data_IF_360639706820
#
_entry.id   IF_360639706820
#
_cell.length_a   1.000
_cell.length_b   1.000
_cell.length_c   1.000
_cell.angle_alpha   90.00
_cell.angle_beta   90.00
_cell.angle_gamma   90.00
#
_symmetry.space_group_name_H-M   'P 1'
#
loop_
_entity.id
_entity.type
_entity.pdbx_description
1 polymer ?
#
# COMPACT_ATOMS: atom_id res chain seq x y z
N UNK A 1 2.37 -5.74 35.06
CA UNK A 1 3.43 -6.86 33.85
C UNK A 1 3.49 -8.31 34.28
N UNK A 2 4.08 -8.52 35.33
CA UNK A 2 4.71 -10.15 35.43
C UNK A 2 3.28 -11.14 35.78
N UNK A 3 2.29 -10.52 36.87
CA UNK A 3 1.32 -11.58 36.90
C UNK A 3 0.65 -11.76 35.54
N UNK A 4 0.11 -10.89 34.70
CA UNK A 4 -0.23 -10.77 33.64
C UNK A 4 0.10 -11.56 32.43
N UNK A 5 1.39 -11.80 32.09
CA UNK A 5 2.52 -12.59 31.53
C UNK A 5 2.39 -14.31 31.94
N UNK A 6 1.89 -14.73 33.27
CA UNK A 6 2.04 -15.51 34.25
C UNK A 6 0.39 -16.38 33.44
N UNK A 7 -0.31 -15.07 34.19
CA UNK A 7 -1.50 -15.44 33.77
C UNK A 7 -1.85 -16.22 31.99
N UNK A 8 -1.69 -15.41 31.14
CA UNK A 8 -1.63 -15.51 29.81
C UNK A 8 -1.21 -16.81 29.60
N UNK A 9 0.37 -17.18 30.23
CA UNK A 9 0.99 -18.90 30.09
C UNK A 9 0.17 -19.78 30.56
N UNK A 10 -0.52 -19.61 32.16
CA UNK A 10 -0.71 -20.49 32.50
C UNK A 10 -2.06 -21.29 32.51
N UNK A 11 -2.79 -19.51 32.22
CA UNK A 11 -4.33 -20.22 31.85
C UNK A 11 -5.15 -20.03 30.41
N UNK A 12 -4.51 -19.01 29.73
CA UNK A 12 -4.83 -18.70 27.88
C UNK A 12 -4.59 -19.54 26.79
N UNK A 13 -3.04 -19.72 27.38
CA UNK A 13 -2.27 -20.61 26.20
C UNK A 13 -2.70 -22.01 26.09
N UNK A 14 -3.59 -22.82 27.47
CA UNK A 14 -3.82 -23.81 27.28
C UNK A 14 -5.20 -23.94 26.65
N UNK A 15 -5.98 -22.80 26.34
CA UNK A 15 -7.53 -22.21 25.88
C UNK A 15 -7.36 -21.95 24.66
N UNK A 16 -5.93 -21.37 24.14
CA UNK A 16 -5.74 -21.24 22.36
C UNK A 16 -6.36 -22.11 21.56
N UNK A 17 -6.20 -21.80 20.17
CA UNK A 17 -6.87 -22.31 19.19
C UNK A 17 -5.32 -22.97 19.10
N UNK A 18 -5.53 -24.28 18.43
CA UNK A 18 -3.79 -25.09 18.04
C UNK A 18 -3.68 -24.12 16.75
N UNK A 19 -3.47 -23.62 15.83
CA UNK A 19 -3.64 -22.66 14.97
C UNK A 19 -3.71 -21.36 14.94
N UNK A 20 -3.61 -20.92 13.93
CA UNK A 20 -3.99 -19.39 13.73
C UNK A 20 -4.83 -19.18 12.90
N UNK A 21 -5.87 -20.55 12.06
CA UNK A 21 -7.35 -20.34 11.37
C UNK A 21 -8.40 -19.91 12.63
N UNK A 22 -9.09 -18.45 11.22
CA UNK A 22 -9.96 -18.32 11.85
C UNK A 22 -11.55 -19.02 11.77
N UNK A 23 -12.27 -19.18 13.02
CA UNK A 23 -13.61 -19.39 12.09
C UNK A 23 -14.16 -18.47 11.02
N UNK A 24 -14.19 -19.36 9.87
CA UNK A 24 -15.12 -18.90 8.55
C UNK A 24 -15.82 -17.44 8.28
N UNK A 25 -16.61 -17.93 9.60
CA UNK A 25 -17.76 -16.61 9.85
C UNK A 25 -17.08 -15.40 10.40
N UNK A 26 -15.81 -15.26 11.27
CA UNK A 26 -15.12 -14.35 12.00
C UNK A 26 -13.40 -13.70 10.76
N UNK A 27 -13.57 -14.78 10.26
CA UNK A 27 -12.24 -14.14 8.97
C UNK A 27 -13.43 -13.58 7.87
N UNK A 28 -14.32 -13.81 7.34
CA UNK A 28 -15.53 -13.25 6.44
C UNK A 28 -15.99 -11.47 7.54
N UNK A 29 -16.00 -11.82 8.39
CA UNK A 29 -16.50 -10.54 9.06
C UNK A 29 -15.33 -9.22 9.50
N UNK A 30 -14.17 -9.82 9.70
CA UNK A 30 -12.95 -8.92 9.31
C UNK A 30 -12.45 -8.67 7.83
N UNK A 31 -13.10 -9.42 7.15
CA UNK A 31 -12.90 -8.63 5.65
C UNK A 31 -13.83 -7.55 6.02
N UNK A 32 -14.89 -7.63 5.93
CA UNK A 32 -15.74 -6.84 6.14
C UNK A 32 -15.91 -5.47 6.93
N UNK A 33 -15.09 -5.42 7.99
CA UNK A 33 -14.70 -4.66 9.10
C UNK A 33 -13.58 -3.61 8.09
N UNK A 34 -12.54 -4.45 7.54
CA UNK A 34 -11.45 -3.67 6.63
C UNK A 34 -12.63 -3.00 4.97
N UNK A 35 -13.38 -3.10 4.50
CA UNK A 35 -14.57 -2.36 3.35
C UNK A 35 -13.92 -3.54 2.35
N UNK A 36 -13.63 -5.34 2.67
CA UNK A 36 -13.48 -6.02 1.81
C UNK A 36 -14.99 -6.86 1.60
N UNK A 37 -15.98 -6.76 0.71
CA UNK A 37 -17.14 -7.73 0.32
C UNK A 37 -17.41 -8.54 -0.49
N UNK A 38 -15.89 -9.17 -0.95
CA UNK A 38 -15.39 -10.13 -1.53
C UNK A 38 -15.44 -11.70 -0.45
N UNK A 39 -15.83 -13.07 -1.42
CA UNK A 39 -15.37 -13.94 -0.60
C UNK A 39 -14.12 -14.08 -0.82
N UNK A 40 -13.32 -14.88 0.55
CA UNK A 40 -11.89 -15.47 0.44
C UNK A 40 -11.84 -15.98 -1.16
N UNK A 41 -12.64 -16.75 -1.53
CA UNK A 41 -12.42 -17.33 -3.20
C UNK A 41 -12.22 -16.59 -4.16
N UNK A 42 -13.10 -15.91 -4.30
CA UNK A 42 -12.95 -14.63 -5.34
C UNK A 42 -12.51 -13.50 -5.01
N UNK A 43 -10.92 -13.71 -3.50
CA UNK A 43 -10.36 -12.96 -3.45
C UNK A 43 -8.80 -13.62 -4.40
N UNK A 44 -8.89 -14.76 -3.17
CA UNK A 44 -7.91 -15.58 -4.22
C UNK A 44 -7.59 -15.67 -5.61
N UNK A 45 -8.69 -16.06 -6.63
CA UNK A 45 -8.87 -15.96 -7.84
C UNK A 45 -8.44 -14.84 -8.88
N UNK A 46 -9.08 -13.85 -7.94
CA UNK A 46 -8.74 -12.56 -8.87
C UNK A 46 -7.41 -12.29 -8.71
N UNK A 47 -6.64 -12.14 -7.13
CA UNK A 47 -5.35 -12.20 -6.72
C UNK A 47 -4.40 -12.88 -7.75
N UNK A 48 -4.42 -14.19 -7.44
CA UNK A 48 -3.64 -14.96 -8.67
C UNK A 48 -3.61 -14.74 -9.93
N UNK A 49 -4.79 -14.42 -10.54
CA UNK A 49 -4.50 -13.66 -11.98
C UNK A 49 -3.83 -12.46 -12.15
N UNK A 50 -4.38 -11.32 -11.33
CA UNK A 50 -3.30 -10.59 -11.01
C UNK A 50 -1.78 -10.43 -10.96
N UNK A 51 -1.58 -11.51 -10.03
CA UNK A 51 -0.50 -11.77 -9.54
C UNK A 51 0.56 -11.67 -10.66
N UNK A 52 0.20 -12.75 -11.44
CA UNK A 52 0.89 -13.77 -12.79
C UNK A 52 0.77 -12.51 -13.82
N UNK A 53 -0.18 -11.59 -13.92
CA UNK A 53 0.29 -10.42 -15.25
C UNK A 53 1.43 -9.32 -14.77
N UNK A 54 1.27 -8.87 -13.41
CA UNK A 54 2.32 -8.28 -12.89
C UNK A 54 3.65 -8.59 -13.35
N UNK A 55 3.68 -9.76 -12.73
CA UNK A 55 5.17 -10.71 -12.54
C UNK A 55 5.70 -10.60 -13.92
N UNK A 56 4.76 -10.67 -14.80
CA UNK A 56 4.61 -10.74 -16.51
C UNK A 56 5.71 -9.66 -16.49
N UNK A 57 5.00 -8.46 -16.63
CA UNK A 57 5.38 -7.34 -17.06
C UNK A 57 6.43 -6.68 -16.12
N UNK A 58 6.62 -6.93 -15.18
CA UNK A 58 7.86 -6.38 -13.96
C UNK A 58 9.30 -7.82 -14.79
N UNK A 59 9.15 -8.73 -15.00
CA UNK A 59 9.80 -9.80 -15.83
C UNK A 59 10.26 -9.31 -17.07
N UNK A 60 9.81 -8.65 -17.82
CA UNK A 60 9.98 -8.33 -19.01
C UNK A 60 10.54 -6.44 -18.93
N UNK A 61 10.38 -5.82 -18.22
CA UNK A 61 11.22 -4.87 -17.69
C UNK A 61 12.51 -4.93 -16.81
N UNK A 62 12.38 -5.76 -16.08
CA UNK A 62 13.65 -6.17 -15.80
C UNK A 62 14.55 -6.85 -16.44
N UNK A 63 14.18 -7.42 -17.65
CA UNK A 63 15.20 -7.77 -18.72
C UNK A 63 15.55 -6.90 -19.22
N UNK A 64 14.58 -5.66 -19.49
CA UNK A 64 15.65 -3.93 -20.19
C UNK A 64 16.56 -3.66 -19.50
N UNK A 65 15.86 -3.46 -17.91
CA UNK A 65 16.80 -3.02 -17.19
C UNK A 65 18.59 -3.52 -17.69
N UNK A 66 17.96 -4.85 -16.86
CA UNK A 66 19.60 -5.17 -17.11
C UNK A 66 20.58 -5.27 -18.40
N UNK A 67 19.77 -5.13 -19.39
CA UNK A 67 20.44 -4.84 -20.70
C UNK A 67 20.93 -3.77 -20.56
N UNK A 68 20.46 -2.18 -20.50
CA UNK A 68 20.29 -1.07 -20.42
C UNK A 68 21.58 -1.04 -19.41
N UNK A 69 21.68 -1.31 -18.44
CA UNK A 69 22.95 -1.87 -17.22
C UNK A 69 23.77 -2.79 -17.56
N UNK A 70 23.95 -3.36 -18.27
CA UNK A 70 25.03 -4.31 -19.17
C UNK A 70 25.04 -5.37 -17.72
N UNK A 71 24.45 -5.62 -17.45
CA UNK A 71 24.19 -6.93 -16.43
C UNK A 71 23.80 -8.37 -17.10
N UNK A 72 24.87 -9.60 -16.57
CA UNK A 72 24.03 -10.77 -17.22
C UNK A 72 23.05 -11.06 -16.95
N UNK A 73 22.82 -11.14 -15.43
CA UNK A 73 21.56 -11.89 -15.31
C UNK A 73 20.15 -10.91 -15.20
N UNK A 74 19.76 -11.85 -15.94
CA UNK A 74 18.67 -10.20 -16.34
C UNK A 74 17.15 -10.92 -16.17
N UNK A 75 17.08 -11.86 -15.23
CA UNK A 75 16.01 -12.73 -14.46
C UNK A 75 15.64 -11.33 -13.32
N UNK A 76 14.19 -11.42 -13.26
CA UNK A 76 13.64 -10.57 -12.23
C UNK A 76 14.20 -10.30 -10.89
N UNK A 77 14.17 -11.95 -10.27
CA UNK A 77 14.75 -11.49 -8.99
C UNK A 77 15.97 -11.35 -8.88
N UNK A 78 17.24 -11.66 -9.47
CA UNK A 78 18.60 -10.83 -9.71
C UNK A 78 18.54 -9.91 -9.69
N UNK A 79 18.12 -8.87 -10.93
CA UNK A 79 18.18 -7.46 -10.87
C UNK A 79 17.74 -6.74 -9.80
N UNK A 80 16.03 -7.50 -9.62
CA UNK A 80 15.43 -6.64 -8.22
C UNK A 80 16.70 -6.56 -6.95
N UNK A 81 17.48 -7.97 -6.41
CA UNK A 81 18.34 -7.57 -5.77
C UNK A 81 19.38 -7.20 -5.90
N UNK A 82 19.90 -6.37 -7.33
CA UNK A 82 20.74 -5.98 -7.72
C UNK A 82 20.54 -4.21 -7.87
N UNK A 83 19.26 -3.89 -7.77
CA UNK A 83 18.76 -2.66 -7.66
C UNK A 83 18.44 -2.46 -6.18
N UNK A 84 18.14 -3.19 -4.99
CA UNK A 84 17.91 -3.42 -3.64
C UNK A 84 19.34 -3.17 -3.15
N UNK A 85 20.74 -3.19 -3.89
CA UNK A 85 21.79 -2.68 -3.05
C UNK A 85 22.38 -1.44 -3.52
N UNK A 86 21.16 -0.84 -4.15
CA UNK A 86 21.53 1.10 -4.05
C UNK A 86 20.93 1.36 -3.45
N UNK A 87 21.38 1.39 -1.69
CA UNK A 87 20.76 1.75 -0.77
C UNK A 87 20.86 3.38 -0.96
N UNK A 88 20.01 3.70 -0.22
CA UNK A 88 20.04 5.23 0.15
C UNK A 88 21.10 5.53 1.47
N UNK A 89 22.17 6.62 1.57
CA UNK A 89 22.56 6.80 2.53
C UNK A 89 21.57 7.47 3.85
N UNK A 90 21.44 6.79 4.92
CA UNK A 90 20.84 8.02 6.29
C UNK A 90 20.62 9.05 6.07
N UNK A 91 21.63 9.76 6.17
CA UNK A 91 21.96 10.90 6.32
C UNK A 91 21.09 11.88 4.76
N UNK A 92 21.13 11.05 3.92
CA UNK A 92 20.39 11.64 2.58
C UNK A 92 18.75 11.07 2.23
N UNK A 93 18.13 10.69 3.68
CA UNK A 93 16.92 9.98 3.02
C UNK A 93 16.44 10.98 2.74
N UNK A 94 16.03 11.87 3.50
CA UNK A 94 15.07 13.50 4.06
C UNK A 94 15.26 14.09 2.07
N UNK A 95 16.79 14.25 1.74
CA UNK A 95 17.04 15.45 0.56
C UNK A 95 16.22 14.03 -0.54
N UNK A 96 16.27 12.76 -0.72
CA UNK A 96 15.65 12.49 -1.71
C UNK A 96 14.53 12.14 -1.91
N UNK A 97 13.63 12.10 -0.87
CA UNK A 97 12.47 11.93 -0.96
C UNK A 97 12.07 13.06 -0.75
N UNK A 98 12.69 14.40 -0.76
CA UNK A 98 11.71 15.77 -1.26
C UNK A 98 12.01 15.95 -2.66
N UNK A 99 13.22 15.87 -3.08
CA UNK A 99 13.42 15.84 -4.48
C UNK A 99 12.46 14.50 -5.54
N UNK A 100 11.96 13.43 -4.82
CA UNK A 100 11.35 12.83 -5.71
C UNK A 100 9.30 13.43 -5.53
N UNK A 101 9.58 13.79 -4.52
CA UNK A 101 8.41 14.91 -4.47
C UNK A 101 8.44 15.79 -5.70
N UNK A 102 8.82 16.80 -5.24
CA UNK A 102 8.77 17.54 -6.40
C UNK A 102 9.10 17.03 -7.88
N UNK A 103 9.41 15.88 -8.37
CA UNK A 103 9.89 15.57 -9.49
C UNK A 103 8.43 15.24 -9.78
N UNK A 104 7.21 14.42 -8.88
CA UNK A 104 6.67 13.95 -8.89
C UNK A 104 5.19 15.22 -9.38
N UNK A 105 5.54 15.92 -8.42
CA UNK A 105 4.26 17.02 -8.52
C UNK A 105 4.36 17.88 -9.63
N UNK A 106 5.82 17.72 -10.37
CA UNK A 106 6.42 18.50 -12.06
C UNK A 106 5.13 17.70 -13.31
N UNK A 107 5.58 15.96 -12.39
CA UNK A 107 4.34 15.27 -13.33
C UNK A 107 2.95 15.46 -13.32
N UNK A 108 2.29 15.20 -11.74
CA UNK A 108 1.16 15.73 -11.89
C UNK A 108 0.72 17.01 -12.68
N UNK A 109 1.61 18.26 -12.66
CA UNK A 109 0.99 19.52 -13.50
C UNK A 109 0.67 19.16 -14.71
N UNK A 110 2.13 18.47 -15.42
CA UNK A 110 2.62 18.41 -16.64
C UNK A 110 1.52 17.99 -17.45
N UNK A 111 1.04 16.53 -16.92
CA UNK A 111 0.08 15.84 -17.29
C UNK A 111 -1.37 15.94 -16.87
N UNK A 112 -1.38 16.82 -16.21
CA UNK A 112 -2.86 17.09 -15.69
C UNK A 112 -3.58 16.12 -15.23
N UNK A 113 -2.99 15.78 -14.01
CA UNK A 113 -3.50 14.50 -13.22
C UNK A 113 -4.80 14.17 -12.48
N UNK A 114 -4.17 15.56 -11.61
CA UNK A 114 -4.85 15.77 -10.25
C UNK A 114 -4.61 17.00 -10.03
N UNK A 115 -5.56 17.69 -9.06
CA UNK A 115 -5.71 19.19 -8.53
C UNK A 115 -4.64 19.05 -7.70
N UNK A 116 -3.08 19.90 -7.43
CA UNK A 116 -2.40 19.84 -6.15
C UNK A 116 -3.08 21.05 -5.22
N UNK A 117 -3.05 21.15 -3.98
CA UNK A 117 -2.72 21.96 -3.27
C UNK A 117 -1.74 22.95 -3.09
N UNK A 118 -2.27 24.25 -2.77
CA UNK A 118 -1.35 25.73 -2.75
C UNK A 118 -0.34 25.75 -1.85
N UNK A 119 -0.15 24.22 -1.09
CA UNK A 119 0.64 24.79 0.18
C UNK A 119 1.39 23.09 -0.34
N UNK A 120 3.19 23.05 0.46
CA UNK A 120 3.67 21.78 0.40
C UNK A 120 3.28 20.75 1.06
N UNK A 121 3.71 19.97 0.75
CA UNK A 121 3.47 18.54 1.92
C UNK A 121 4.35 18.41 2.54
N UNK A 122 4.20 17.65 3.91
CA UNK A 122 5.08 17.85 5.22
C UNK A 122 5.89 16.12 4.65
N UNK A 123 6.98 16.40 4.90
CA UNK A 123 8.01 15.14 4.72
C UNK A 123 8.86 15.31 6.01
N UNK A 124 8.94 14.35 6.69
CA UNK A 124 9.69 14.46 7.79
C UNK A 124 10.48 12.53 8.51
N UNK A 125 11.34 12.98 9.28
CA UNK A 125 12.33 11.62 9.26
C UNK A 125 11.24 11.39 10.78
N UNK A 126 11.06 9.90 10.71
CA UNK A 126 10.61 9.15 12.10
C UNK A 126 11.61 9.45 13.32
N UNK A 127 10.97 9.54 14.66
CA UNK A 127 11.48 10.18 15.53
C UNK A 127 11.68 8.01 16.11
N UNK A 128 12.87 8.06 16.75
CA UNK A 128 13.39 6.47 17.30
C UNK A 128 11.98 5.74 17.82
N UNK A 129 11.00 6.03 18.35
CA UNK A 129 10.00 5.45 19.19
C UNK A 129 8.64 5.05 17.76
N UNK A 130 9.49 6.13 17.11
CA UNK A 130 7.89 6.01 15.76
C UNK A 130 8.73 4.76 15.16
N UNK A 131 9.85 4.99 15.16
CA UNK A 131 10.38 3.93 14.09
C UNK A 131 10.67 2.42 14.49
N UNK A 132 11.08 2.50 16.04
CA UNK A 132 10.51 1.02 16.53
C UNK A 132 9.18 0.60 16.68
N UNK A 133 8.20 1.35 16.64
CA UNK A 133 6.56 1.14 16.27
C UNK A 133 6.30 0.68 15.20
N UNK A 134 6.62 1.50 14.42
CA UNK A 134 6.00 1.02 12.51
C UNK A 134 7.51 1.13 12.04
N UNK A 135 8.07 -0.26 11.86
CA UNK A 135 9.54 -0.14 11.15
C UNK A 135 9.37 -0.07 9.50
N UNK A 136 8.14 0.88 8.91
CA UNK A 136 8.06 1.05 7.63
C UNK A 136 7.97 3.00 7.15
N UNK A 137 8.26 3.47 6.54
CA UNK A 137 8.28 5.09 5.88
C UNK A 137 6.67 4.95 6.07
N UNK A 138 5.69 6.12 6.79
CA UNK A 138 4.49 5.95 6.71
C UNK A 138 3.60 6.96 6.77
N UNK A 139 2.53 6.96 6.31
CA UNK A 139 1.81 8.69 6.73
C UNK A 139 1.19 8.91 7.81
N UNK A 140 0.97 9.91 8.21
CA UNK A 140 0.61 9.64 10.11
C UNK A 140 -0.47 11.13 9.72
N UNK A 141 -2.11 10.80 9.80
CA UNK A 141 -3.23 11.47 8.64
C UNK A 141 -3.21 12.45 10.35
N UNK A 142 -3.56 13.44 9.59
CA UNK A 142 -4.09 14.95 10.04
C UNK A 142 -5.27 14.64 11.51
N UNK A 143 -5.21 15.20 12.52
CA UNK A 143 -6.42 15.17 13.13
C UNK A 143 -7.83 15.83 12.47
N UNK A 144 -8.57 14.99 12.47
CA UNK A 144 -9.88 15.46 11.76
C UNK A 144 -10.69 16.29 12.08
N UNK A 145 -10.74 16.10 13.55
CA UNK A 145 -12.04 16.31 14.74
C UNK A 145 -11.35 17.70 15.37
N UNK A 146 -11.74 18.80 15.05
CA UNK A 146 -11.37 19.64 16.04
C UNK A 146 -9.85 20.21 15.55
N UNK A 147 -9.22 20.13 13.88
CA UNK A 147 -8.08 20.43 13.61
C UNK A 147 -8.14 22.37 13.65
N UNK A 148 -6.98 22.57 14.27
CA UNK A 148 -6.86 24.15 13.98
C UNK A 148 -5.66 24.36 12.91
N UNK A 149 -5.81 23.80 11.77
CA UNK A 149 -4.56 23.69 10.68
C UNK A 149 -3.61 22.50 10.66
N UNK A 150 -3.41 21.60 11.12
CA UNK A 150 -2.58 20.05 11.30
C UNK A 150 -3.35 19.65 9.78
N UNK A 151 -2.11 19.20 8.87
CA UNK A 151 -2.31 18.55 8.18
C UNK A 151 -1.18 16.70 8.26
N UNK A 152 -1.27 16.01 6.87
CA UNK A 152 -0.59 15.06 7.39
C UNK A 152 0.57 15.19 6.88
N UNK A 153 1.51 14.33 7.84
CA UNK A 153 3.01 13.89 7.54
C UNK A 153 3.32 12.61 7.05
N UNK A 154 4.21 12.42 5.94
CA UNK A 154 4.95 11.26 5.30
C UNK A 154 6.07 11.40 6.19
N UNK A 155 5.77 10.11 7.13
CA UNK A 155 7.11 9.98 7.85
C UNK A 155 7.50 8.84 7.60
N UNK A 156 9.61 9.08 7.06
CA UNK A 156 10.86 8.56 6.93
C UNK A 156 11.25 7.23 8.07
N UNK A 157 11.19 6.26 7.79
CA UNK A 157 11.78 5.31 8.73
C UNK A 157 13.32 5.34 8.06
N UNK A 158 14.09 5.32 9.00
CA UNK A 158 16.20 5.39 8.66
C UNK A 158 16.49 4.04 9.04
N UNK A 159 15.87 3.44 9.75
CA UNK A 159 16.00 2.02 10.38
C UNK A 159 14.76 1.16 11.34
N UNK A 160 15.13 0.08 11.87
CA UNK A 160 14.47 -0.79 12.40
C UNK A 160 15.08 -0.85 13.53
N UNK A 161 15.32 -0.46 14.56
CA UNK A 161 15.36 -0.24 16.04
C UNK A 161 15.53 -1.80 17.01
N UNK A 162 14.16 -2.25 16.15
CA UNK A 162 13.65 -3.71 16.75
C UNK A 162 14.30 -5.26 16.26
N UNK A 163 15.64 -5.02 15.07
CA UNK A 163 16.25 -5.62 14.63
C UNK A 163 17.50 -6.48 15.10
N UNK A 164 17.57 -6.90 15.73
CA UNK A 164 18.78 -8.16 16.52
C UNK A 164 19.85 -8.53 15.15
N UNK A 165 21.36 -8.60 15.72
CA UNK A 165 22.32 -9.53 15.06
C UNK A 165 22.25 -9.07 13.22
N UNK A 166 22.09 -9.92 12.49
CA UNK A 166 22.94 -9.75 11.21
C UNK A 166 21.07 -9.27 10.77
N UNK A 167 20.43 -9.62 10.67
CA UNK A 167 18.88 -9.44 10.09
C UNK A 167 19.07 -7.76 9.33
N UNK A 168 18.68 -7.51 8.62
CA UNK A 168 18.84 -6.41 7.66
C UNK A 168 17.45 -6.19 6.79
N UNK A 169 16.78 -5.17 6.75
CA UNK A 169 15.70 -5.15 6.15
C UNK A 169 15.80 -4.00 4.91
N UNK A 170 16.02 -4.50 4.13
CA UNK A 170 16.84 -3.60 2.98
C UNK A 170 15.52 -3.32 1.99
N UNK A 171 13.96 -3.66 1.86
CA UNK A 171 12.76 -3.75 0.88
C UNK A 171 12.45 -2.35 1.18
N UNK A 172 12.81 -1.35 1.88
CA UNK A 172 12.41 0.23 1.70
C UNK A 172 13.22 1.41 1.74
N UNK A 173 14.31 0.78 1.63
CA UNK A 173 15.59 1.94 1.90
C UNK A 173 16.39 2.18 0.02
N UNK A 174 16.09 1.97 -0.51
CA UNK A 174 16.82 1.65 -1.79
C UNK A 174 16.39 2.64 -2.71
N UNK A 175 17.06 3.79 -3.99
CA UNK A 175 16.62 4.15 -4.87
C UNK A 175 15.34 4.21 -5.25
N UNK A 176 15.27 3.24 -6.23
CA UNK A 176 14.19 2.55 -6.73
C UNK A 176 12.85 2.85 -6.10
N UNK A 177 12.95 2.53 -5.35
CA UNK A 177 11.46 1.81 -3.70
C UNK A 177 10.62 3.44 -3.68
N UNK A 178 12.04 4.98 -3.57
CA UNK A 178 11.69 5.62 -2.89
C UNK A 178 9.76 6.19 -3.40
N UNK A 179 10.69 6.50 -5.44
CA UNK A 179 8.92 6.89 -6.21
C UNK A 179 7.80 6.25 -5.88
N UNK A 180 8.18 4.55 -5.53
CA UNK A 180 6.67 4.34 -5.16
C UNK A 180 6.11 4.82 -3.95
N UNK A 181 6.97 4.69 -2.74
CA UNK A 181 6.85 5.15 -1.19
C UNK A 181 6.42 6.84 -1.61
N UNK A 182 6.78 7.59 -2.36
CA UNK A 182 6.62 8.85 -2.11
C UNK A 182 4.94 9.11 -3.16
N UNK A 183 4.61 7.80 -4.55
CA UNK A 183 3.70 8.71 -4.51
C UNK A 183 2.38 7.74 -3.65
N UNK A 184 3.10 6.76 -2.74
CA UNK A 184 1.38 6.05 -1.98
C UNK A 184 1.25 6.97 -0.91
N UNK A 185 2.74 7.88 -0.07
CA UNK A 185 2.77 8.14 0.73
C UNK A 185 2.32 9.52 1.23
N UNK A 186 2.84 10.22 0.22
CA UNK A 186 3.04 12.03 -0.01
C UNK A 186 1.70 12.00 -1.44
N UNK A 187 2.24 12.38 -2.33
CA UNK A 187 1.59 12.95 -3.76
C UNK A 187 1.91 11.69 -4.94
N UNK A 188 0.43 11.39 -5.38
CA UNK A 188 -0.91 12.01 -5.25
C UNK A 188 -1.83 11.31 -4.13
N UNK A 189 -1.10 10.52 -3.62
CA UNK A 189 -1.43 9.46 -3.02
C UNK A 189 -2.15 10.19 -1.49
N UNK A 190 -1.74 9.42 -0.03
CA UNK A 190 -2.06 9.38 1.03
C UNK A 190 -2.21 10.77 1.31
N UNK A 191 -0.91 11.50 1.51
CA UNK A 191 -1.02 12.86 2.09
C UNK A 191 -2.10 13.79 1.52
N UNK A 192 -2.37 13.55 -0.07
CA UNK A 192 -3.70 14.52 -1.03
C UNK A 192 -4.59 14.16 -0.37
N UNK A 193 -4.83 12.80 -0.43
CA UNK A 193 -6.33 12.31 -0.05
C UNK A 193 -7.08 12.79 1.47
N UNK A 194 -5.85 12.91 2.41
CA UNK A 194 -6.06 13.64 3.59
C UNK A 194 -6.07 14.86 3.38
N UNK A 195 -5.27 15.31 2.70
CA UNK A 195 -5.59 16.60 2.26
C UNK A 195 -7.09 17.47 1.87
N UNK A 196 -7.57 17.07 1.07
CA UNK A 196 -8.84 16.74 0.62
C UNK A 196 -9.85 16.79 1.98
N UNK A 197 -9.48 15.84 2.46
CA UNK A 197 -10.58 15.70 3.68
C UNK A 197 -10.75 16.89 4.79
N UNK A 198 -9.25 17.38 5.36
CA UNK A 198 -8.93 18.94 5.46
C UNK A 198 -9.65 19.84 4.77
N UNK A 199 -9.12 20.41 3.56
CA UNK A 199 -9.61 20.99 2.81
C UNK A 199 -10.71 21.76 2.42
N UNK A 200 -11.46 20.05 1.81
CA UNK A 200 -13.02 20.30 1.82
C UNK A 200 -14.24 20.65 3.04
N UNK A 201 -13.67 20.30 3.83
CA UNK A 201 -14.32 20.04 5.50
C UNK A 201 -14.98 18.70 4.95
N UNK A 202 -14.36 17.75 6.08
CA UNK A 202 -15.06 16.39 6.60
C UNK A 202 -16.59 16.20 7.82
N UNK A 203 -17.26 15.63 7.21
CA UNK A 203 -18.52 16.07 8.42
C UNK A 203 -18.30 15.09 9.76
N UNK A 204 -18.48 15.14 11.11
CA UNK A 204 -18.47 14.79 11.79
C UNK A 204 -18.64 13.22 11.78
N UNK A 205 -19.48 12.91 11.27
CA UNK A 205 -20.30 11.63 11.28
C UNK A 205 -18.75 11.17 10.03
N UNK A 206 -18.34 11.53 9.17
CA UNK A 206 -17.24 10.51 8.13
C UNK A 206 -15.96 10.63 8.42
N UNK A 207 -15.64 11.57 9.88
CA UNK A 207 -14.26 11.68 10.10
C UNK A 207 -14.09 10.57 11.19
N UNK A 208 -15.21 9.83 11.87
CA UNK A 208 -15.51 9.26 13.09
C UNK A 208 -15.54 7.63 12.10
N UNK A 209 -16.65 7.53 11.42
CA UNK A 209 -17.31 6.34 11.13
C UNK A 209 -16.88 5.44 10.03
N UNK A 210 -16.39 6.70 8.43
CA UNK A 210 -16.08 6.76 7.13
C UNK A 210 -14.01 5.94 7.03
N UNK A 211 -13.81 6.04 8.13
CA UNK A 211 -12.63 5.22 7.82
C UNK A 211 -12.60 3.80 7.36
N UNK A 212 -11.89 3.38 6.32
CA UNK A 212 -12.30 2.07 5.37
C UNK A 212 -10.79 1.71 4.77
N UNK A 213 -10.26 1.15 4.98
CA UNK A 213 -9.02 0.74 4.81
C UNK A 213 -9.17 0.11 2.88
N UNK A 214 -10.14 -0.12 2.63
CA UNK A 214 -10.51 -0.65 0.96
C UNK A 214 -10.22 0.50 0.19
N UNK A 215 -10.50 1.31 0.64
CA UNK A 215 -10.58 2.99 -0.06
C UNK A 215 -9.66 3.78 -0.06
N UNK A 216 -8.69 3.85 1.60
CA UNK A 216 -7.28 4.56 2.24
C UNK A 216 -6.26 4.28 0.80
N UNK A 217 -6.25 2.82 0.96
CA UNK A 217 -5.25 1.72 0.45
C UNK A 217 -5.20 1.59 -0.84
N UNK A 218 -6.73 1.13 -0.92
CA UNK A 218 -7.18 1.38 -2.48
C UNK A 218 -6.55 2.52 -3.75
N UNK A 219 -7.29 3.50 -2.97
CA UNK A 219 -6.47 4.93 -3.36
C UNK A 219 -4.76 5.19 -3.43
N UNK A 220 -3.99 4.89 -2.70
CA UNK A 220 -2.54 4.92 -2.40
C UNK A 220 -2.10 4.14 -3.73
N UNK A 221 -2.87 2.92 -3.52
CA UNK A 221 -2.11 1.64 -5.07
C UNK A 221 -2.35 1.93 -6.46
N UNK A 222 -3.94 3.15 -6.11
CA UNK A 222 -4.45 3.27 -7.41
C UNK A 222 -3.32 4.62 -8.21
N UNK A 223 -2.97 5.22 -6.90
CA UNK A 223 -2.43 6.78 -7.26
C UNK A 223 -0.79 6.29 -7.79
N UNK A 224 -0.34 4.96 -7.59
CA UNK A 224 0.66 4.60 -7.99
C UNK A 224 1.03 3.71 -9.30
N UNK A 225 -0.54 3.70 -9.78
CA UNK A 225 -0.81 3.28 -11.13
C UNK A 225 -0.99 4.27 -12.16
N UNK A 226 -1.33 5.54 -11.59
CA UNK A 226 -1.99 6.83 -12.40
C UNK A 226 -0.09 7.21 -12.54
N UNK A 227 0.83 6.99 -12.05
CA UNK A 227 1.91 7.82 -11.90
C UNK A 227 3.07 6.74 -12.77
N UNK A 228 2.49 5.57 -13.11
CA UNK A 228 3.50 4.90 -13.18
C UNK A 228 4.36 4.66 -14.71
N UNK A 229 3.98 5.35 -15.68
CA UNK A 229 4.17 5.27 -16.86
C UNK A 229 5.27 6.60 -16.88
N UNK A 230 5.11 7.53 -16.02
CA UNK A 230 5.99 8.51 -16.01
C UNK A 230 7.35 8.37 -15.31
N UNK A 231 7.29 7.29 -14.35
CA UNK A 231 8.48 7.16 -13.49
C UNK A 231 9.73 6.78 -14.62
N UNK A 232 11.10 6.99 -13.85
CA UNK A 232 12.27 5.74 -14.56
C UNK A 232 11.83 4.72 -14.32
N UNK A 233 12.73 3.89 -15.40
CA UNK A 233 12.45 2.40 -15.43
C UNK A 233 12.99 1.54 -13.81
N UNK A 234 13.44 2.03 -13.24
CA UNK A 234 13.95 1.05 -11.92
C UNK A 234 12.92 1.51 -11.61
N UNK A 235 12.59 2.64 -10.98
CA UNK A 235 10.99 2.87 -10.57
C UNK A 235 9.55 2.29 -10.76
N UNK A 236 9.21 2.32 -11.92
CA UNK A 236 8.72 1.25 -13.14
C UNK A 236 8.63 0.39 -12.26
N UNK A 237 9.83 -0.83 -12.29
CA UNK A 237 9.67 -1.98 -11.45
C UNK A 237 9.50 -2.06 -10.46
N UNK A 238 9.93 -1.22 -9.46
CA UNK A 238 9.54 -1.50 -7.86
C UNK A 238 7.72 -0.71 -7.88
N UNK A 239 7.56 0.04 -8.75
CA UNK A 239 6.08 0.50 -8.83
C UNK A 239 5.59 -1.25 -8.69
N UNK A 240 5.66 -1.43 -9.99
CA UNK A 240 4.94 -2.98 -10.22
C UNK A 240 5.25 -3.74 -9.08
N UNK A 241 6.51 -3.97 -8.51
CA UNK A 241 6.66 -4.78 -7.17
C UNK A 241 5.77 -4.59 -6.07
N UNK A 242 5.65 -3.23 -5.54
CA UNK A 242 4.57 -3.04 -4.58
C UNK A 242 3.59 -3.23 -4.69
N UNK A 243 2.37 -3.38 -6.25
CA UNK A 243 1.51 -3.98 -6.83
C UNK A 243 1.26 -5.10 -6.68
N UNK A 244 2.39 -5.59 -6.93
CA UNK A 244 2.36 -7.75 -6.90
C UNK A 244 2.38 -7.93 -5.60
N UNK A 245 3.08 -6.92 -4.53
CA UNK A 245 3.09 -7.72 -3.49
C UNK A 245 1.56 -7.33 -2.54
N UNK A 246 1.16 -6.43 -2.90
CA UNK A 246 -0.37 -5.89 -2.79
C UNK A 246 -1.50 -7.13 -2.99
N UNK A 247 -0.98 -7.48 -4.59
CA UNK A 247 -1.82 -8.48 -5.50
C UNK A 247 -1.38 -9.65 -4.46
N UNK A 248 -0.22 -10.15 -4.26
CA UNK A 248 -0.07 -11.41 -3.47
C UNK A 248 -0.79 -11.90 -1.42
N UNK A 249 -0.59 -9.91 -1.22
CA UNK A 249 -1.54 -10.15 0.25
C UNK A 249 -2.71 -10.50 0.11
N UNK A 250 -3.86 -10.33 -1.19
CA UNK A 250 -4.72 -10.70 -1.21
C UNK A 250 -4.92 -11.72 -1.58
N UNK A 251 -4.37 -13.09 -2.18
CA UNK A 251 -4.64 -14.23 -2.68
C UNK A 251 -3.85 -15.09 -0.91
N UNK A 252 -2.98 -14.61 -0.37
CA UNK A 252 -1.91 -15.36 1.02
C UNK A 252 -2.63 -14.92 2.15
N UNK A 253 -3.49 -13.73 2.45
CA UNK A 253 -4.11 -13.34 3.60
C UNK A 253 -5.17 -14.31 3.72
N UNK A 254 -6.16 -14.92 2.94
CA UNK A 254 -7.39 -16.13 2.73
C UNK A 254 -6.86 -17.29 2.78
N UNK A 255 -5.34 -17.75 2.58
CA UNK A 255 -5.40 -18.85 2.28
C UNK A 255 -4.25 -19.24 3.55
N UNK A 256 -3.78 -18.76 3.99
CA UNK A 256 -3.31 -18.49 5.70
C UNK A 256 -4.81 -18.68 6.56
N UNK A 257 -5.40 -18.17 6.25
CA UNK A 257 -6.65 -17.77 7.36
C UNK A 257 -7.82 -18.70 7.06
N UNK A 258 -7.65 -20.21 6.07
CA UNK A 258 -8.32 -20.72 5.43
C UNK A 258 -7.53 -22.37 5.61
N UNK A 259 -6.44 -22.58 5.69
CA UNK A 259 -5.30 -23.45 6.06
C UNK A 259 -5.02 -23.87 4.34
N UNK A 260 -5.08 -23.04 3.90
CA UNK A 260 -4.38 -23.26 2.12
C UNK A 260 -3.05 -23.35 2.23
N UNK A 261 -2.05 -22.13 3.11
CA UNK A 261 -1.36 -22.36 3.19
C UNK A 261 -0.38 -21.81 4.93
N UNK A 262 0.41 -22.43 4.99
CA UNK A 262 1.09 -22.14 6.59
C UNK A 262 1.26 -21.00 6.43
N UNK A 263 1.65 -20.63 8.15
CA UNK A 263 2.72 -19.36 8.19
C UNK A 263 3.72 -19.19 7.82
N UNK A 264 4.81 -20.49 8.11
CA UNK A 264 6.24 -20.58 7.05
C UNK A 264 5.85 -20.56 5.54
N UNK A 265 5.18 -21.24 4.78
CA UNK A 265 4.74 -21.33 3.28
C UNK A 265 4.94 -20.12 2.96
N UNK A 266 4.34 -19.43 3.97
CA UNK A 266 3.66 -17.48 3.44
C UNK A 266 4.88 -17.09 3.24
N UNK A 267 6.27 -17.18 4.34
CA UNK A 267 7.42 -16.77 4.60
C UNK A 267 7.97 -17.18 3.30
N UNK A 268 8.40 -18.25 3.16
CA UNK A 268 9.04 -19.15 1.94
C UNK A 268 8.34 -18.50 0.71
N UNK A 269 7.34 -18.55 0.41
CA UNK A 269 6.74 -17.41 -0.70
C UNK A 269 7.18 -16.21 -0.95
N UNK A 270 6.93 -15.35 -0.03
CA UNK A 270 7.41 -14.35 0.36
C UNK A 270 9.27 -14.08 -0.18
N UNK A 271 9.34 -14.34 0.27
CA UNK A 271 11.23 -14.56 0.03
C UNK A 271 11.63 -14.95 -1.12
N UNK A 272 11.29 -16.35 -1.31
CA UNK A 272 11.25 -17.02 -3.29
C UNK A 272 11.02 -15.88 -4.12
N UNK A 273 9.68 -15.91 -4.32
CA UNK A 273 9.11 -15.90 -5.08
C UNK A 273 8.63 -14.13 -5.55
N UNK A 274 9.02 -13.33 -3.91
CA UNK A 274 8.60 -11.69 -4.23
C UNK A 274 9.90 -11.24 -4.09
N UNK A 275 11.12 -12.07 -3.22
CA UNK A 275 11.70 -11.02 -3.15
C UNK A 275 12.34 -10.39 -1.89
N UNK A 276 11.50 -10.54 -1.05
CA UNK A 276 11.35 -9.46 0.27
C UNK A 276 12.53 -10.32 1.33
N UNK A 277 13.06 -9.81 2.44
CA UNK A 277 13.95 -9.91 3.01
C UNK A 277 12.98 -10.60 4.14
N UNK A 278 13.91 -11.44 4.96
CA UNK A 278 13.33 -12.29 6.17
C UNK A 278 12.06 -11.36 7.38
N UNK A 279 12.65 -10.71 7.78
CA UNK A 279 12.17 -9.49 8.77
C UNK A 279 10.87 -9.14 7.90
N UNK A 280 10.84 -8.84 7.04
CA UNK A 280 9.71 -7.96 6.23
C UNK A 280 8.61 -9.21 5.94
N UNK A 281 9.07 -10.52 5.06
CA UNK A 281 8.28 -11.51 5.30
C UNK A 281 7.50 -12.46 6.59
N UNK A 282 8.34 -12.44 7.45
CA UNK A 282 8.04 -12.56 8.79
C UNK A 282 6.68 -11.48 9.48
N UNK A 283 6.90 -10.62 9.11
CA UNK A 283 6.47 -9.45 9.74
C UNK A 283 4.86 -9.48 8.80
N UNK A 284 5.27 -9.54 7.74
CA UNK A 284 3.41 -10.13 6.63
C UNK A 284 2.81 -11.36 7.23
N UNK A 285 3.63 -12.47 7.35
CA UNK A 285 2.95 -13.81 7.51
C UNK A 285 2.47 -13.16 9.62
N UNK A 286 2.82 -12.81 10.06
CA UNK A 286 2.35 -12.53 11.52
C UNK A 286 1.31 -11.93 11.14
N UNK A 287 0.96 -10.33 10.27
CA UNK A 287 0.25 -9.84 9.78
C UNK A 287 -1.54 -10.66 9.32
N UNK A 288 -1.25 -11.49 8.58
CA UNK A 288 -1.95 -12.24 7.89
C UNK A 288 -2.54 -13.26 9.03
N UNK A 289 -1.89 -13.55 9.95
CA UNK A 289 -2.18 -14.76 10.95
C UNK A 289 -2.41 -14.14 12.24
N UNK A 290 -1.95 -13.05 12.47
CA UNK A 290 -2.16 -12.85 14.02
C UNK A 290 -2.57 -11.52 14.45
N UNK A 291 -1.99 -10.38 13.86
CA UNK A 291 -2.33 -9.02 13.87
C UNK A 291 -3.41 -8.29 13.61
N UNK A 292 -3.63 -8.77 12.11
CA UNK A 292 -4.92 -8.08 11.20
C UNK A 292 -5.35 -9.22 10.34
N UNK A 293 -5.77 -10.32 10.78
CA UNK A 293 -6.02 -11.24 9.24
C UNK A 293 -7.11 -10.49 9.06
N UNK A 294 -7.27 -10.30 7.22
CA UNK A 294 -8.35 -9.84 6.43
C UNK A 294 -7.88 -8.65 5.86
N UNK A 295 -7.03 -7.48 6.57
CA UNK A 295 -6.72 -6.16 6.44
C UNK A 295 -5.82 -6.46 5.12
N UNK A 296 -4.83 -7.25 4.49
CA UNK A 296 -3.52 -7.11 4.03
C UNK A 296 -4.53 -7.33 2.55
N UNK A 297 -5.49 -7.61 2.39
CA UNK A 297 -6.50 -7.72 1.29
C UNK A 297 -6.99 -6.48 0.81
N UNK A 298 -7.32 -5.70 1.17
CA UNK A 298 -7.89 -4.29 1.19
C UNK A 298 -7.29 -3.64 0.44
N UNK A 299 -5.77 -3.37 0.02
CA UNK A 299 -4.70 -2.71 -0.95
C UNK A 299 -5.58 -3.24 -1.87
N UNK A 300 -5.06 -4.66 -2.30
CA UNK A 300 -5.38 -4.86 -4.19
C UNK A 300 -7.24 -4.86 -4.40
N UNK A 301 -7.55 -5.26 -3.04
CA UNK A 301 -9.01 -5.10 -3.44
C UNK A 301 -9.70 -3.73 -3.84
N UNK A 302 -9.18 -2.92 -3.20
CA UNK A 302 -9.41 -1.30 -3.36
C UNK A 302 -8.86 -0.63 -4.17
N UNK A 303 -7.79 -1.03 -4.73
CA UNK A 303 -7.13 -0.79 -6.49
C UNK A 303 -7.64 -0.90 -7.36
N UNK A 304 -8.44 -2.24 -7.19
CA UNK A 304 -9.26 -3.50 -8.49
C UNK A 304 -10.67 -2.49 -8.70
N UNK A 305 -10.86 -1.96 -7.47
CA UNK A 305 -12.44 -1.59 -7.66
C UNK A 305 -12.19 -0.26 -8.39
N UNK A 306 -11.15 0.94 -8.13
CA UNK A 306 -11.16 1.92 -8.69
C UNK A 306 -10.76 1.35 -10.26
N UNK A 307 -9.57 0.72 -10.71
CA UNK A 307 -9.46 0.96 -11.76
C UNK A 307 -10.62 0.20 -12.69
N UNK A 308 -12.05 -0.94 -12.14
CA UNK A 308 -12.79 -1.27 -12.88
C UNK A 308 -13.82 0.18 -12.63
N UNK A 309 -13.84 1.07 -11.85
CA UNK A 309 -14.59 2.15 -11.97
C UNK A 309 -14.29 3.34 -13.07
N UNK A 310 -12.59 3.13 -12.78
CA UNK A 310 -12.12 3.84 -14.04
C UNK A 310 -12.74 3.46 -15.67
N UNK A 311 -12.24 2.33 -16.04
CA UNK A 311 -12.94 1.52 -17.02
C UNK A 311 -14.64 2.28 -17.62
N UNK A 312 -15.32 1.96 -16.13
CA UNK A 312 -16.76 2.35 -16.49
C UNK A 312 -17.29 3.36 -16.89
N UNK A 313 -16.09 4.56 -16.15
CA UNK A 313 -16.45 5.87 -16.48
C UNK A 313 -15.82 6.29 -17.59
N UNK A 314 -14.59 5.87 -18.05
CA UNK A 314 -14.14 6.34 -19.35
C UNK A 314 -14.98 5.86 -20.72
N UNK A 315 -15.64 4.18 -20.12
CA UNK A 315 -17.01 4.43 -21.35
C UNK A 315 -17.78 5.20 -21.49
N UNK A 316 -18.32 5.39 -20.47
CA UNK A 316 -19.33 6.10 -20.27
C UNK A 316 -19.51 7.54 -20.85
N UNK A 317 -18.01 8.11 -20.62
CA UNK A 317 -18.13 9.66 -21.27
C UNK A 317 -17.60 9.60 -22.15
N UNK A 318 -16.46 8.65 -22.69
CA UNK A 318 -15.34 9.10 -23.95
C UNK A 318 -14.28 10.37 -24.06
N UNK A 319 -15.00 10.86 -24.95
CA UNK A 319 -14.21 12.02 -25.27
C UNK A 319 -13.93 12.88 -24.43
N UNK A 320 -15.60 12.80 -23.68
CA UNK A 320 -15.31 13.87 -22.30
C UNK A 320 -15.13 13.25 -21.18
N UNK A 321 -14.48 12.40 -20.90
CA UNK A 321 -13.42 11.58 -19.80
C UNK A 321 -12.47 12.77 -19.31
N UNK A 322 -12.63 13.65 -18.47
CA UNK A 322 -11.32 14.49 -17.47
C UNK A 322 -10.71 13.91 -16.43
N UNK A 323 -9.24 13.21 -16.77
CA UNK A 323 -8.63 12.42 -15.90
C UNK A 323 -8.70 13.29 -14.58
N UNK A 324 -8.24 14.34 -14.50
CA UNK A 324 -8.14 15.60 -13.58
C UNK A 324 -9.44 15.68 -12.70
N UNK A 325 -10.70 15.90 -13.45
CA UNK A 325 -12.03 15.95 -12.95
C UNK A 325 -12.44 14.87 -12.06
N UNK A 326 -12.37 13.55 -12.75
CA UNK A 326 -12.47 12.33 -12.13
C UNK A 326 -11.43 12.27 -10.66
N UNK A 327 -10.56 12.47 -10.54
CA UNK A 327 -9.28 12.27 -9.76
C UNK A 327 -9.92 13.03 -8.25
N UNK A 328 -10.57 14.34 -8.49
CA UNK A 328 -10.76 15.59 -7.73
C UNK A 328 -12.06 15.03 -7.02
N UNK A 329 -12.92 14.59 -8.27
CA UNK A 329 -13.92 13.95 -7.71
C UNK A 329 -13.78 12.83 -6.86
N UNK A 330 -13.17 11.77 -6.74
CA UNK A 330 -13.21 11.10 -5.84
C UNK A 330 -12.94 11.01 -4.88
N UNK A 331 -11.81 12.20 -4.68
CA UNK A 331 -11.08 12.70 -3.10
C UNK A 331 -12.42 13.51 -2.59
N UNK A 332 -13.01 14.34 -3.41
CA UNK A 332 -13.88 15.05 -2.96
C UNK A 332 -14.79 13.75 -1.90
N UNK A 333 -14.89 12.82 -2.66
CA UNK A 333 -16.07 11.92 -1.98
C UNK A 333 -15.49 11.39 -0.55
N UNK A 334 -14.12 11.43 -0.10
CA UNK A 334 -13.83 11.06 1.23
C UNK A 334 -13.43 9.99 0.99
N UNK A 335 -13.58 8.99 2.50
CA UNK A 335 -13.04 7.22 2.80
C UNK A 335 -14.23 6.78 2.54
N UNK A 336 -15.51 7.23 1.62
CA UNK A 336 -16.47 6.10 1.06
C UNK A 336 -15.97 4.89 0.62
N UNK A 337 -16.81 3.83 1.52
CA UNK A 337 -16.68 2.58 0.95
C UNK A 337 -16.62 1.77 -0.51
N UNK A 338 -16.02 1.34 -0.89
CA UNK A 338 -15.91 1.33 -2.76
C UNK A 338 -17.40 1.04 -3.36
N UNK A 339 -18.45 0.36 -3.10
CA UNK A 339 -19.58 0.30 -3.64
C UNK A 339 -20.25 1.68 -3.08
N UNK A 340 -20.15 2.39 -2.34
CA UNK A 340 -20.61 4.14 -2.17
C UNK A 340 -20.21 4.75 -2.73
N UNK A 341 -18.71 4.57 -2.99
CA UNK A 341 -18.00 5.60 -3.75
C UNK A 341 -18.41 5.44 -5.67
N UNK A 342 -18.21 4.13 -6.03
CA UNK A 342 -18.97 3.45 -7.10
C UNK A 342 -20.05 4.40 -7.57
N UNK A 343 -21.06 3.99 -6.50
CA UNK A 343 -22.45 4.77 -6.45
C UNK A 343 -22.06 6.44 -6.83
N UNK A 344 -21.85 7.14 -5.82
CA UNK A 344 -21.70 8.33 -5.69
C UNK A 344 -20.77 8.80 -7.73
N UNK A 345 -19.92 8.15 -8.01
CA UNK A 345 -19.56 8.12 -9.20
C UNK A 345 -20.26 8.49 -10.70
N UNK A 346 -20.91 6.99 -9.97
CA UNK A 346 -22.04 7.28 -11.52
C UNK A 346 -23.46 8.01 -11.21
N UNK A 347 -23.38 8.29 -10.63
CA UNK A 347 -24.81 8.87 -10.10
C UNK A 347 -24.46 11.12 -9.94
N UNK A 348 -23.29 11.03 -9.98
CA UNK A 348 -22.52 12.37 -9.73
C UNK A 348 -22.38 12.96 -10.63
N UNK A 349 -21.12 12.11 -11.05
CA UNK A 349 -19.92 12.35 -11.86
C UNK A 349 -20.10 12.25 -12.90
N UNK A 350 -21.00 10.71 -13.45
CA UNK A 350 -21.11 10.77 -15.02
C UNK A 350 -22.24 11.10 -16.17
N UNK A 351 -23.27 11.92 -15.00
CA UNK A 351 -24.45 12.51 -15.89
C UNK A 351 -24.76 13.04 -17.09
#
# INVERSE_FOLDING_TARGET
KRQYETWLKDVMLKKARPDNQLPPAVYADNLKGYGVRATPQELIKEAQYSYQFIRSEMKALAWRIAQQRGWEDKRLIPVMRALKKEQIPQDKILEVYQQRLAAIEEIIVREDLITLPERDAVIRLATEAESAAIPASFMSPPQLINNTGQYGEFVLVQSNPALDGDDVMDDWSHDAITWALTVHEARPGHELQFASLVENGTSLARAIFAFNSANAEGWGLYAESIMHEFLPPEAQLFNLFTRLMRAARMFMDPMVNTGQMTHAQAIDFMMEQIALSRPMASSEADRYAFNAPGQATSYYFGYMNLMRLRTEVEIALGDKFNQREFHDFILEQGLLPPELLREAVLEKFVP
#
